data_IF_951824210342
#
_entry.id   IF_951824210342
#
_cell.length_a   1.000
_cell.length_b   1.000
_cell.length_c   1.000
_cell.angle_alpha   90.00
_cell.angle_beta   90.00
_cell.angle_gamma   90.00
#
_symmetry.space_group_name_H-M   'P 1'
#
loop_
_entity.id
_entity.type
_entity.pdbx_description
1 polymer ?
#
# COMPACT_ATOMS: atom_id res chain seq x y z
N UNK A 1 2.15 0.91 10.14
CA UNK A 1 1.17 1.93 10.06
C UNK A 1 2.21 2.88 8.41
N UNK A 2 2.84 3.84 8.97
CA UNK A 2 3.62 4.61 7.90
C UNK A 2 4.63 3.71 7.19
N UNK A 3 5.82 2.86 8.00
CA UNK A 3 6.49 2.38 7.24
C UNK A 3 6.12 1.43 6.63
N UNK A 4 5.25 0.30 6.21
CA UNK A 4 4.55 -0.48 5.74
C UNK A 4 3.94 -0.16 4.49
N UNK A 5 3.49 1.23 4.74
CA UNK A 5 2.86 2.12 3.51
C UNK A 5 3.60 2.43 2.51
N UNK A 6 5.16 3.27 3.11
CA UNK A 6 6.29 3.35 2.38
C UNK A 6 7.00 2.14 1.77
N UNK A 7 7.09 1.32 2.08
CA UNK A 7 7.91 -0.04 1.93
C UNK A 7 6.81 -0.70 0.79
N UNK A 8 5.80 -0.53 0.95
CA UNK A 8 4.91 -1.64 -0.36
C UNK A 8 4.97 -0.11 -1.98
N UNK A 9 4.77 0.95 -0.86
CA UNK A 9 4.78 2.17 -2.23
C UNK A 9 6.21 1.80 -2.84
N UNK A 10 6.81 1.51 -2.10
CA UNK A 10 8.44 1.78 -3.29
C UNK A 10 8.58 0.00 -3.69
N UNK A 11 8.09 -0.71 -3.06
CA UNK A 11 8.55 -2.29 -4.02
C UNK A 11 7.68 -2.39 -5.03
N UNK A 12 6.36 -1.55 -4.84
CA UNK A 12 5.21 -1.55 -5.98
C UNK A 12 5.36 -0.39 -7.13
N UNK A 13 6.11 0.36 -7.07
CA UNK A 13 6.62 1.14 -7.92
C UNK A 13 8.18 0.32 -8.70
N UNK A 14 8.88 0.06 -7.64
CA UNK A 14 9.82 -1.14 -8.52
C UNK A 14 9.57 -1.82 -9.25
N UNK A 15 8.38 -2.34 -8.91
CA UNK A 15 7.85 -3.40 -9.94
C UNK A 15 6.97 -3.04 -11.14
N UNK A 16 6.36 -1.65 -10.79
CA UNK A 16 5.84 -1.00 -12.40
C UNK A 16 7.12 -0.73 -12.84
N UNK A 17 8.24 -0.18 -12.42
CA UNK A 17 9.39 0.09 -13.50
C UNK A 17 10.09 -0.62 -14.06
N UNK A 18 10.10 -1.99 -13.65
CA UNK A 18 10.80 -3.57 -13.82
C UNK A 18 9.36 -3.83 -15.12
N UNK A 19 8.26 -3.53 -15.07
CA UNK A 19 7.65 -4.14 -16.41
C UNK A 19 7.26 -3.17 -17.20
N UNK A 20 7.35 -1.63 -17.22
CA UNK A 20 7.43 -0.41 -18.12
C UNK A 20 9.30 -1.13 -18.66
N UNK A 21 9.96 -0.89 -18.32
CA UNK A 21 11.38 -1.29 -19.11
C UNK A 21 10.99 -2.32 -19.83
N UNK A 22 10.69 -3.92 -19.46
CA UNK A 22 10.45 -4.76 -20.25
C UNK A 22 9.19 -4.47 -21.14
N UNK A 23 8.26 -4.30 -21.29
CA UNK A 23 7.32 -3.81 -22.11
C UNK A 23 6.48 -2.57 -22.22
N UNK A 24 7.42 -1.45 -22.77
CA UNK A 24 7.43 -0.59 -23.36
C UNK A 24 5.66 -0.13 -23.34
N UNK A 25 4.89 0.92 -23.00
CA UNK A 25 3.31 1.31 -23.28
C UNK A 25 2.57 0.16 -22.93
N UNK A 26 2.96 -0.98 -21.64
CA UNK A 26 1.66 -1.68 -21.46
C UNK A 26 1.32 -1.35 -20.61
N UNK A 27 1.20 0.09 -19.88
CA UNK A 27 0.52 0.76 -19.23
C UNK A 27 -0.90 0.94 -19.80
N UNK A 28 -0.56 2.50 -20.92
CA UNK A 28 -1.72 2.46 -22.31
C UNK A 28 -2.45 1.65 -22.65
N UNK A 29 -2.14 0.43 -23.03
CA UNK A 29 -2.12 -0.79 -23.84
C UNK A 29 -3.33 -1.96 -23.07
N UNK A 30 -3.16 -1.76 -21.46
CA UNK A 30 -4.02 -2.42 -20.93
C UNK A 30 -4.52 -1.82 -19.51
N UNK A 31 -3.82 -0.87 -18.83
CA UNK A 31 -5.21 0.03 -17.74
C UNK A 31 -6.55 1.10 -18.57
N UNK A 32 -7.55 0.83 -18.29
CA UNK A 32 -8.60 1.57 -18.81
C UNK A 32 -8.67 2.81 -18.38
N UNK A 33 -7.17 3.53 -18.74
CA UNK A 33 -7.02 5.33 -18.34
C UNK A 33 -8.65 5.82 -18.39
N UNK A 34 -9.14 5.99 -19.75
CA UNK A 34 -10.37 6.70 -19.46
C UNK A 34 -11.19 6.60 -18.10
N UNK A 35 -11.08 5.55 -17.60
CA UNK A 35 -12.15 5.19 -16.67
C UNK A 35 -11.52 5.51 -15.22
N UNK A 36 -10.37 6.06 -15.06
CA UNK A 36 -9.35 6.79 -13.81
C UNK A 36 -9.10 8.18 -14.54
N UNK A 37 -8.37 9.17 -13.79
CA UNK A 37 -8.21 10.47 -13.76
C UNK A 37 -7.42 10.33 -15.36
N UNK A 38 -6.09 9.17 -15.86
CA UNK A 38 -5.32 9.18 -16.52
C UNK A 38 -3.90 10.02 -16.34
N UNK A 39 -3.62 10.51 -15.07
CA UNK A 39 -2.67 10.94 -14.46
C UNK A 39 -1.65 10.16 -14.53
N UNK A 40 -0.21 10.23 -15.06
CA UNK A 40 0.92 9.17 -14.81
C UNK A 40 1.67 9.70 -14.18
N UNK A 41 2.37 9.05 -13.81
CA UNK A 41 4.00 9.51 -12.61
C UNK A 41 5.02 8.59 -12.63
N UNK A 42 5.90 8.54 -14.31
CA UNK A 42 6.86 8.03 -14.33
C UNK A 42 6.34 6.54 -15.47
N UNK A 43 5.10 6.99 -15.83
CA UNK A 43 4.47 5.78 -16.74
C UNK A 43 3.58 5.18 -15.87
N UNK A 44 3.07 5.40 -14.48
CA UNK A 44 2.62 4.43 -13.69
C UNK A 44 1.10 5.54 -13.42
N UNK A 45 0.10 4.92 -13.06
CA UNK A 45 -1.51 5.65 -12.97
C UNK A 45 -1.06 6.12 -11.66
N UNK A 46 -1.75 7.55 -11.33
CA UNK A 46 -1.46 8.43 -10.31
C UNK A 46 -2.19 7.47 -8.88
N UNK A 47 -3.46 6.29 -9.51
CA UNK A 47 -4.55 5.50 -8.91
C UNK A 47 -3.86 4.39 -8.47
N UNK A 48 -2.41 3.98 -9.08
CA UNK A 48 -1.69 2.59 -8.99
C UNK A 48 -0.88 3.20 -7.29
N UNK A 49 -0.24 4.32 -7.71
CA UNK A 49 0.46 5.12 -6.55
C UNK A 49 -0.46 5.40 -5.32
N UNK A 50 -1.66 5.73 -5.47
CA UNK A 50 -2.15 5.62 -4.01
C UNK A 50 -2.71 4.67 -3.40
N UNK A 51 -3.41 3.59 -4.22
CA UNK A 51 -3.57 2.18 -4.30
C UNK A 51 -2.44 1.27 -3.07
N UNK A 52 -1.45 1.56 -3.86
CA UNK A 52 0.03 0.79 -3.13
C UNK A 52 0.43 1.50 -2.02
N UNK A 53 0.05 3.04 -1.46
CA UNK A 53 -0.17 3.54 -0.48
C UNK A 53 -0.92 3.10 0.57
N UNK A 54 -2.37 3.32 0.10
CA UNK A 54 -3.73 2.58 0.87
C UNK A 54 -3.24 0.95 1.42
N UNK A 55 -3.13 0.58 0.64
CA UNK A 55 -3.29 -0.80 0.88
C UNK A 55 -1.91 -1.40 1.70
N UNK A 56 -0.71 -0.71 1.77
CA UNK A 56 0.72 -0.59 2.57
C UNK A 56 -0.10 0.19 3.79
N UNK A 57 -1.24 0.81 4.26
CA UNK A 57 -1.53 1.44 5.40
C UNK A 57 -2.12 0.45 5.82
N UNK A 58 -3.30 -0.08 5.13
CA UNK A 58 -4.30 -1.14 5.09
C UNK A 58 -3.62 -2.73 6.62
N UNK A 59 -2.33 -3.25 5.23
CA UNK A 59 -1.70 -4.18 5.61
C UNK A 59 -1.00 -4.35 7.20
N UNK A 60 -0.21 -3.21 7.50
CA UNK A 60 -0.06 -3.26 9.06
C UNK A 60 -1.38 -3.48 9.78
N UNK A 61 -2.91 -2.91 9.72
CA UNK A 61 -3.69 -2.66 10.93
C UNK A 61 -4.42 -4.36 10.40
N UNK A 62 -4.07 -5.32 9.46
CA UNK A 62 -5.17 -6.23 8.94
C UNK A 62 -3.73 -7.22 10.37
N UNK A 63 -2.26 -7.05 10.11
CA UNK A 63 -1.70 -7.90 10.85
C UNK A 63 -1.43 -7.37 12.32
N UNK A 64 -1.63 -6.09 12.37
CA UNK A 64 -1.87 -6.15 14.34
C UNK A 64 -3.43 -6.71 14.80
N UNK A 65 -4.52 -6.97 13.63
CA UNK A 65 -5.65 -7.05 14.16
C UNK A 65 -5.68 -8.83 14.60
N UNK A 66 -4.85 -9.24 13.90
CA UNK A 66 -4.34 -10.69 13.43
C UNK A 66 -3.38 -10.92 15.03
N UNK A 67 -2.59 -10.06 15.55
CA UNK A 67 -1.17 -10.62 16.35
C UNK A 67 -1.36 -9.62 16.87
N UNK A 68 -2.44 -9.25 17.67
CA UNK A 68 -2.61 -8.29 18.94
C UNK A 68 -2.39 -8.79 20.37
N UNK A 69 -1.63 -8.73 20.92
CA UNK A 69 -1.17 -9.66 22.51
C UNK A 69 -2.31 -8.58 23.27
N UNK A 70 -2.76 -9.72 24.44
CA UNK A 70 -3.46 -9.36 25.40
C UNK A 70 -2.99 -8.50 26.62
N UNK A 71 -3.10 -7.04 26.29
CA UNK A 71 -2.65 -6.55 27.50
C UNK A 71 -2.57 -7.31 28.79
N UNK A 72 -1.64 -7.57 29.79
CA UNK A 72 -2.12 -8.06 31.21
C UNK A 72 -2.97 -7.16 31.78
N UNK A 73 -3.66 -8.01 32.68
CA UNK A 73 -4.33 -6.77 33.65
C UNK A 73 -3.82 -6.37 34.25
N UNK A 74 -3.00 -5.03 34.48
CA UNK A 74 -2.54 -3.56 35.75
C UNK A 74 -3.24 -4.31 36.67
N UNK A 75 -2.92 -4.82 37.30
CA UNK A 75 -3.18 -4.57 39.05
C UNK A 75 -3.12 -3.36 39.52
N UNK A 76 -4.28 -2.57 39.36
CA UNK A 76 -3.96 -1.16 40.29
C UNK A 76 -4.94 -1.70 41.70
N UNK A 77 -3.85 -0.81 42.60
CA UNK A 77 -4.02 -1.20 44.32
C UNK A 77 -5.56 -0.07 44.45
N UNK A 78 -6.50 -0.62 45.38
CA UNK A 78 -7.15 0.27 45.97
C UNK A 78 -8.86 0.20 45.35
N UNK A 79 -9.35 -0.64 44.96
CA UNK A 79 -11.14 -0.80 44.57
C UNK A 79 -11.48 -2.52 44.95
N UNK A 80 -11.98 -2.52 46.55
CA UNK A 80 -12.92 -3.61 46.74
C UNK A 80 -14.19 -3.23 46.39
#
# INVERSE_FOLDING_TARGET
MLVSAVLFLGLYFAYFLTLLALFPGYVRQVWNLPAISGILVAGIPVEELLFALAFGFYWSTVYEHFTWKKVPDRYIPGYE
#
